data_IF_300454589189
#
_entry.id   IF_300454589189
#
_cell.length_a   1.000
_cell.length_b   1.000
_cell.length_c   1.000
_cell.angle_alpha   90.00
_cell.angle_beta   90.00
_cell.angle_gamma   90.00
#
_symmetry.space_group_name_H-M   'P 1'
#
loop_
_entity.id
_entity.type
_entity.pdbx_description
1 polymer ?
#
# COMPACT_ATOMS: atom_id res chain seq x y z
N UNK A 1 1.54 -10.17 38.80
CA UNK A 1 1.11 -10.00 37.58
C UNK A 1 1.87 -10.44 36.12
N UNK A 2 2.22 -11.31 35.67
CA UNK A 2 3.84 -10.76 34.75
C UNK A 2 2.96 -10.53 33.49
N UNK A 3 3.36 -8.92 33.37
CA UNK A 3 3.39 -8.55 31.56
C UNK A 3 4.25 -8.62 30.55
N UNK A 4 3.70 -9.95 30.36
CA UNK A 4 4.49 -10.61 29.17
C UNK A 4 4.06 -9.73 27.99
N UNK A 5 4.97 -8.77 27.91
CA UNK A 5 4.81 -7.76 26.10
C UNK A 5 5.35 -9.04 25.47
N UNK A 6 4.28 -9.28 24.48
CA UNK A 6 4.14 -9.08 23.31
C UNK A 6 4.99 -8.82 22.25
N UNK A 7 5.96 -9.89 21.68
CA UNK A 7 6.98 -9.20 20.80
C UNK A 7 6.64 -8.04 19.45
N UNK A 8 6.93 -7.10 19.35
CA UNK A 8 6.01 -6.19 18.09
C UNK A 8 6.38 -6.79 16.65
N UNK A 9 5.29 -6.49 16.35
CA UNK A 9 5.00 -7.51 14.70
C UNK A 9 4.50 -6.58 13.05
N UNK A 10 4.66 -7.10 12.51
CA UNK A 10 4.02 -6.12 11.24
C UNK A 10 3.77 -7.44 10.42
N UNK A 11 2.54 -7.46 9.68
CA UNK A 11 2.75 -8.64 8.95
C UNK A 11 1.84 -7.61 7.54
N UNK A 12 2.24 -8.31 6.60
CA UNK A 12 1.56 -7.34 5.44
C UNK A 12 1.59 -8.86 4.56
N UNK A 13 0.49 -8.80 3.48
CA UNK A 13 -0.15 -9.84 2.64
C UNK A 13 -0.77 -9.11 1.27
N UNK A 14 0.06 -9.16 0.20
CA UNK A 14 -0.66 -9.53 -1.11
C UNK A 14 -1.23 -10.15 -1.89
N UNK A 15 -2.50 -9.98 -2.04
CA UNK A 15 -3.40 -11.23 -2.50
C UNK A 15 -4.48 -11.39 -3.36
N UNK A 16 -4.74 -11.72 -3.74
CA UNK A 16 -6.57 -12.24 -3.99
C UNK A 16 -6.50 -10.92 -5.52
N UNK A 17 -5.74 -11.67 -6.60
CA UNK A 17 -5.65 -10.17 -7.96
C UNK A 17 -6.94 -10.81 -8.49
N UNK A 18 -7.81 -9.11 -8.60
CA UNK A 18 -9.18 -9.30 -9.59
C UNK A 18 -9.12 -8.15 -10.31
N UNK A 19 -9.04 -9.23 -11.40
CA UNK A 19 -9.64 -8.19 -13.00
C UNK A 19 -10.80 -7.26 -13.10
N UNK A 20 -10.85 -5.95 -12.91
CA UNK A 20 -11.93 -5.07 -13.44
C UNK A 20 -12.27 -5.32 -14.98
N UNK A 21 -13.50 -5.63 -15.03
CA UNK A 21 -13.60 -5.34 -16.45
C UNK A 21 -14.85 -3.98 -17.05
N UNK A 22 -14.73 -3.76 -17.98
CA UNK A 22 -15.89 -2.87 -18.12
C UNK A 22 -16.51 -3.67 -19.61
N UNK A 23 -17.60 -4.32 -19.43
CA UNK A 23 -18.25 -5.18 -19.70
C UNK A 23 -17.41 -6.01 -20.36
N UNK A 24 -16.69 -6.64 -21.82
CA UNK A 24 -15.71 -7.72 -22.02
C UNK A 24 -14.08 -7.06 -22.11
N UNK A 25 -14.72 -6.16 -21.87
CA UNK A 25 -13.09 -5.02 -21.46
C UNK A 25 -12.37 -5.31 -20.04
N UNK A 26 -11.13 -6.07 -20.58
CA UNK A 26 -10.23 -6.16 -19.02
C UNK A 26 -9.72 -4.43 -19.33
N UNK A 27 -10.05 -3.68 -17.31
CA UNK A 27 -9.44 -2.50 -17.49
C UNK A 27 -8.27 -2.47 -16.10
N UNK A 28 -8.18 -3.35 -15.43
CA UNK A 28 -7.41 -2.71 -14.82
C UNK A 28 -7.56 -4.28 -13.70
N UNK A 29 -6.34 -4.88 -13.15
CA UNK A 29 -6.24 -6.09 -11.98
C UNK A 29 -5.55 -4.83 -10.36
N UNK A 30 -6.22 -4.60 -9.68
CA UNK A 30 -6.19 -5.07 -8.25
C UNK A 30 -5.95 -6.31 -7.38
N UNK A 31 -5.47 -5.50 -6.23
CA UNK A 31 -4.77 -6.82 -5.30
C UNK A 31 -5.32 -6.75 -3.97
N UNK A 32 -5.42 -7.38 -3.46
CA UNK A 32 -5.79 -6.85 -1.46
C UNK A 32 -4.78 -7.23 -1.06
N UNK A 33 -4.52 -6.50 0.16
CA UNK A 33 -3.62 -6.11 0.86
C UNK A 33 -4.38 -6.21 2.33
N UNK A 34 -3.53 -7.23 2.90
CA UNK A 34 -4.03 -7.53 4.37
C UNK A 34 -2.54 -6.70 5.10
N UNK A 35 -3.32 -5.88 6.28
CA UNK A 35 -2.18 -5.51 7.39
C UNK A 35 -3.11 -6.47 8.77
N UNK A 36 -2.05 -6.75 9.68
CA UNK A 36 -1.93 -7.07 10.81
C UNK A 36 -0.84 -6.87 11.61
N UNK A 37 -0.81 -6.38 12.40
CA UNK A 37 -0.02 -5.43 13.11
C UNK A 37 -0.51 -5.41 14.84
N UNK A 38 0.50 -5.45 16.01
CA UNK A 38 0.12 -4.95 17.13
C UNK A 38 1.62 -3.90 17.39
N UNK A 39 1.94 -2.97 16.71
CA UNK A 39 2.63 -1.87 16.11
C UNK A 39 1.58 -0.82 16.59
N UNK A 40 2.11 0.21 17.23
CA UNK A 40 1.61 1.33 17.71
C UNK A 40 1.30 2.64 16.57
N UNK A 41 2.40 2.22 15.28
CA UNK A 41 2.34 3.27 14.35
C UNK A 41 1.22 3.27 13.44
N UNK A 42 0.22 2.15 13.42
CA UNK A 42 -0.91 1.90 12.73
C UNK A 42 -2.13 2.14 13.67
N UNK A 43 -2.98 3.00 13.24
CA UNK A 43 -4.29 3.32 13.60
C UNK A 43 -5.24 2.42 14.06
N UNK A 44 -5.30 1.50 12.79
CA UNK A 44 -6.02 0.15 13.36
C UNK A 44 -5.20 -1.46 13.02
N UNK A 45 -5.17 -1.93 14.21
CA UNK A 45 -4.66 -3.56 14.01
C UNK A 45 -4.44 -4.37 12.90
N UNK A 46 -5.57 -4.47 12.13
CA UNK A 46 -6.00 -5.25 10.73
C UNK A 46 -6.36 -4.07 9.94
N UNK A 47 -6.24 -4.11 8.79
CA UNK A 47 -7.01 -3.68 7.66
C UNK A 47 -6.93 -4.97 6.25
N UNK A 48 -7.77 -4.21 5.60
CA UNK A 48 -8.42 -4.94 4.36
C UNK A 48 -8.33 -3.83 3.19
N UNK A 49 -7.80 -3.94 2.41
CA UNK A 49 -8.01 -2.64 1.02
C UNK A 49 -7.13 -3.58 -0.21
N UNK A 50 -7.69 -2.54 -1.13
CA UNK A 50 -7.64 -3.36 -2.48
C UNK A 50 -6.69 -1.78 -3.02
N UNK A 51 -5.55 -1.96 -3.76
CA UNK A 51 -5.03 -1.46 -4.98
C UNK A 51 -4.40 -1.89 -6.05
N UNK A 52 -4.38 -1.35 -7.02
CA UNK A 52 -4.14 -1.26 -8.51
C UNK A 52 -2.57 -1.05 -8.61
N UNK A 53 -1.82 -1.49 -9.35
CA UNK A 53 -0.22 -1.04 -9.65
C UNK A 53 0.10 0.59 -10.08
N UNK A 54 -0.91 0.91 -10.45
CA UNK A 54 -0.54 2.18 -11.01
C UNK A 54 -1.03 2.93 -9.42
N UNK A 55 -1.08 2.47 -8.45
CA UNK A 55 -1.79 3.25 -7.17
C UNK A 55 0.18 3.10 -6.22
N UNK A 56 0.71 1.86 -7.03
CA UNK A 56 2.20 1.64 -5.93
C UNK A 56 3.06 2.56 -6.87
N UNK A 57 2.80 2.76 -8.01
CA UNK A 57 3.83 4.14 -8.46
C UNK A 57 3.66 5.10 -8.06
N UNK A 58 2.20 5.71 -7.73
CA UNK A 58 2.19 6.99 -6.43
C UNK A 58 2.47 7.07 -5.46
N UNK A 59 1.89 5.72 -4.91
CA UNK A 59 2.69 5.34 -3.33
C UNK A 59 4.54 5.82 -3.64
N UNK A 60 5.54 5.18 -4.11
CA UNK A 60 6.59 4.86 -4.48
C UNK A 60 6.88 6.74 -4.67
N UNK A 61 6.07 7.59 -5.61
CA UNK A 61 7.13 8.21 -5.65
C UNK A 61 6.70 9.34 -4.70
N UNK A 62 5.46 9.37 -4.39
CA UNK A 62 5.50 9.96 -2.92
C UNK A 62 6.10 10.08 -1.51
N UNK A 63 6.55 8.53 -1.56
CA UNK A 63 8.02 8.51 -0.66
C UNK A 63 9.14 8.41 -1.02
N UNK A 64 9.33 8.38 -2.10
CA UNK A 64 10.63 9.53 -2.57
C UNK A 64 10.86 10.83 -3.08
N UNK A 65 9.96 11.12 -2.87
CA UNK A 65 9.41 13.06 -2.50
C UNK A 65 9.90 13.37 -1.44
N UNK A 66 9.20 12.66 -0.47
CA UNK A 66 8.82 13.07 1.10
C UNK A 66 10.20 12.43 1.85
N UNK A 67 10.87 11.10 1.25
CA UNK A 67 12.02 10.61 1.93
C UNK A 67 13.55 11.75 1.39
N UNK A 68 14.56 11.43 2.08
CA UNK A 68 16.02 11.87 1.83
C UNK A 68 16.35 11.12 0.74
N UNK A 69 17.54 11.87 -0.11
CA UNK A 69 18.21 11.37 -1.38
C UNK A 69 19.09 10.01 -0.81
N UNK A 70 19.84 9.72 0.43
CA UNK A 70 20.12 8.61 0.75
C UNK A 70 19.27 7.47 1.12
N UNK A 71 17.63 7.78 1.09
CA UNK A 71 16.99 6.65 1.36
C UNK A 71 15.81 6.34 0.38
N UNK A 72 16.25 5.75 -0.63
CA UNK A 72 15.62 5.37 -1.78
C UNK A 72 14.59 4.68 -1.43
N UNK A 73 13.09 4.73 -2.19
CA UNK A 73 12.25 3.43 -1.98
C UNK A 73 12.51 2.36 -2.80
N UNK A 74 12.27 1.32 -2.40
CA UNK A 74 12.08 -0.23 -3.24
C UNK A 74 12.08 -0.03 -4.35
N UNK A 75 12.66 -0.77 -5.66
CA UNK A 75 12.00 -0.86 -6.94
C UNK A 75 10.33 -1.57 -6.70
N UNK A 76 9.90 -0.92 -7.81
CA UNK A 76 8.19 -1.67 -8.36
C UNK A 76 9.11 -2.40 -9.52
N UNK A 77 8.33 -3.24 -10.00
CA UNK A 77 8.54 -3.95 -11.18
C UNK A 77 8.04 -2.66 -12.69
N UNK A 78 8.82 -3.06 -13.69
CA UNK A 78 8.67 -2.77 -14.93
C UNK A 78 6.78 -2.64 -14.85
N UNK A 79 6.39 -1.25 -15.70
CA UNK A 79 5.47 -1.28 -16.11
C UNK A 79 5.10 -1.81 -17.72
N UNK A 80 3.67 -2.58 -17.56
CA UNK A 80 4.35 -3.78 -18.47
C UNK A 80 2.66 -3.03 -19.34
N UNK A 81 2.56 -3.16 -20.69
CA UNK A 81 1.26 -2.50 -20.77
C UNK A 81 0.73 -4.19 -21.66
N UNK A 82 1.29 -4.87 -22.65
CA UNK A 82 1.28 -5.67 -23.15
C UNK A 82 1.30 -7.27 -22.32
N UNK A 83 0.19 -8.02 -22.42
CA UNK A 83 -0.03 -9.40 -21.69
C UNK A 83 -0.84 -9.05 -20.18
N UNK A 84 -0.71 -7.93 -19.74
CA UNK A 84 -0.66 -7.06 -17.91
C UNK A 84 -1.84 -8.04 -17.59
N UNK A 85 -3.03 -8.53 -18.53
CA UNK A 85 -3.79 -9.83 -17.56
C UNK A 85 -3.21 -10.79 -17.68
N UNK A 86 -2.66 -11.10 -18.20
CA UNK A 86 -2.23 -12.98 -18.40
C UNK A 86 -1.99 -12.89 -16.95
N UNK A 87 -2.17 -14.71 -16.43
CA UNK A 87 -2.05 -14.95 -15.31
C UNK A 87 -0.84 -15.42 -14.56
N UNK A 88 0.36 -15.73 -15.19
CA UNK A 88 1.43 -15.77 -14.60
C UNK A 88 2.35 -14.27 -14.38
N UNK A 89 1.60 -13.10 -15.11
CA UNK A 89 1.88 -11.84 -14.74
C UNK A 89 1.42 -11.43 -13.50
N UNK A 90 0.12 -11.68 -13.35
CA UNK A 90 -0.97 -11.16 -12.66
C UNK A 90 -0.43 -11.99 -11.48
N UNK A 91 0.45 -13.05 -11.31
CA UNK A 91 1.33 -13.92 -10.39
C UNK A 91 2.83 -13.14 -9.75
N UNK A 92 3.16 -13.08 -10.67
CA UNK A 92 4.59 -12.77 -10.67
C UNK A 92 4.56 -10.77 -10.41
N UNK A 93 3.32 -9.87 -10.73
CA UNK A 93 3.11 -8.75 -9.91
C UNK A 93 2.80 -8.71 -8.56
N UNK A 94 2.12 -10.07 -8.58
CA UNK A 94 1.25 -10.06 -6.68
C UNK A 94 3.38 -9.71 -5.92
N UNK A 95 3.72 -11.02 -6.23
CA UNK A 95 5.15 -11.31 -5.75
C UNK A 95 5.57 -9.65 -5.22
N UNK A 96 6.00 -9.45 -6.29
CA UNK A 96 6.91 -7.87 -6.49
C UNK A 96 6.25 -7.33 -5.89
N UNK A 97 4.75 -6.90 -5.74
CA UNK A 97 4.35 -6.01 -4.65
C UNK A 97 3.91 -6.21 -3.39
N UNK A 98 4.13 -7.61 -3.30
CA UNK A 98 4.40 -8.36 -1.79
C UNK A 98 5.68 -8.02 -1.18
N UNK A 99 6.82 -7.89 -1.83
CA UNK A 99 7.77 -7.57 -1.53
C UNK A 99 8.35 -6.30 -1.39
N UNK A 100 7.69 -5.44 -2.33
CA UNK A 100 7.77 -4.13 -1.93
C UNK A 100 7.46 -3.32 -0.71
N UNK A 101 5.91 -4.23 -0.20
CA UNK A 101 5.65 -3.63 0.51
C UNK A 101 6.44 -4.03 2.02
N UNK A 102 6.87 -5.54 2.10
CA UNK A 102 7.97 -5.93 3.48
C UNK A 102 8.96 -5.22 3.54
N UNK A 103 9.61 -4.49 2.17
CA UNK A 103 10.74 -3.73 2.46
C UNK A 103 10.66 -2.55 3.12
N UNK A 104 9.22 -1.57 2.38
CA UNK A 104 8.65 -0.43 2.87
C UNK A 104 8.67 -0.20 4.29
N UNK A 105 7.73 -1.27 4.70
CA UNK A 105 7.20 -1.42 6.26
C UNK A 105 8.74 -1.67 7.13
N UNK A 106 10.06 -2.19 6.86
CA UNK A 106 11.35 -2.83 7.60
C UNK A 106 11.48 -1.52 7.43
N UNK A 107 11.67 -0.11 7.10
CA UNK A 107 12.35 1.52 7.35
C UNK A 107 11.05 2.04 8.18
N UNK A 108 11.73 2.74 9.52
CA UNK A 108 11.03 3.45 9.74
C UNK A 108 10.60 4.39 9.57
N UNK A 109 11.21 5.31 8.77
CA UNK A 109 10.58 6.85 8.34
C UNK A 109 9.63 6.43 7.09
N UNK A 110 9.68 5.33 6.83
CA UNK A 110 8.33 5.24 5.87
C UNK A 110 7.34 5.09 6.21
N UNK A 111 7.04 4.62 7.67
CA UNK A 111 6.38 4.46 8.60
C UNK A 111 5.62 5.67 9.03
N UNK A 112 6.17 6.93 9.37
CA UNK A 112 5.80 8.12 9.97
C UNK A 112 5.14 8.77 8.51
N UNK A 113 4.91 8.54 7.48
CA UNK A 113 4.19 9.14 6.08
C UNK A 113 2.48 8.38 6.39
N UNK A 114 1.88 9.95 6.36
CA UNK A 114 0.58 9.48 6.17
C UNK A 114 -0.23 9.23 4.99
N UNK A 115 0.79 9.08 4.06
CA UNK A 115 0.34 8.41 2.82
C UNK A 115 0.57 7.40 2.33
N UNK A 116 1.27 6.39 3.15
CA UNK A 116 1.50 5.12 3.32
C UNK A 116 0.38 4.48 4.27
N UNK A 117 -0.09 5.41 5.62
CA UNK A 117 -1.34 4.70 6.29
C UNK A 117 -2.44 4.80 5.51
N UNK A 118 -3.00 5.95 4.70
CA UNK A 118 -4.26 6.23 3.91
C UNK A 118 -4.34 5.15 2.53
N UNK A 119 -2.99 4.95 2.49
CA UNK A 119 -2.77 4.20 1.30
C UNK A 119 -3.10 2.37 1.93
N UNK A 120 -2.72 1.87 3.04
CA UNK A 120 -2.75 0.55 3.57
C UNK A 120 -4.20 0.61 4.22
N UNK A 121 -4.62 1.37 5.22
CA UNK A 121 -5.24 1.27 5.76
C UNK A 121 -6.96 1.97 5.42
N UNK A 122 -7.01 2.32 4.23
CA UNK A 122 -8.40 2.85 3.63
C UNK A 122 -8.65 2.94 2.00
N UNK A 123 -9.99 2.66 1.98
CA UNK A 123 -10.14 2.26 0.46
C UNK A 123 -10.81 3.47 -0.75
N UNK A 124 -10.02 4.72 0.32
CA UNK A 124 -10.13 6.02 -0.76
C UNK A 124 -9.22 5.97 -1.98
N UNK A 125 -9.94 6.75 -2.82
CA UNK A 125 -9.44 7.35 -3.93
C UNK A 125 -7.81 7.95 -3.48
N UNK A 126 -6.63 7.77 -4.76
CA UNK A 126 -5.68 8.46 -4.74
C UNK A 126 -6.16 10.14 -4.38
N UNK A 127 -6.98 10.71 -5.61
CA UNK A 127 -7.35 12.00 -5.51
C UNK A 127 -7.77 12.38 -4.27
N UNK A 128 -8.70 11.66 -3.72
CA UNK A 128 -9.59 11.91 -2.34
C UNK A 128 -7.57 11.89 -1.16
N UNK A 129 -7.41 10.60 -1.01
CA UNK A 129 -5.79 10.56 -0.32
C UNK A 129 -5.25 12.36 -0.74
N UNK A 130 -4.78 12.47 -1.62
CA UNK A 130 -3.83 13.66 -2.40
C UNK A 130 -4.87 15.21 -1.63
N UNK A 131 -5.94 15.47 -1.68
CA UNK A 131 -6.75 15.87 -0.82
C UNK A 131 -6.35 16.39 0.49
N UNK A 132 -6.59 14.72 0.92
CA UNK A 132 -5.76 15.06 2.66
C UNK A 132 -4.70 15.71 2.70
N UNK A 133 -3.76 14.90 2.31
CA UNK A 133 -2.59 15.61 2.55
C UNK A 133 -2.45 16.85 1.96
N UNK A 134 -3.15 17.69 1.18
CA UNK A 134 -2.85 18.81 0.47
C UNK A 134 -3.53 19.90 1.91
N UNK A 135 -4.38 19.06 2.78
CA UNK A 135 -4.77 20.07 3.50
C UNK A 135 -6.48 20.34 3.17
N UNK A 136 -6.75 20.05 1.57
CA UNK A 136 -8.53 20.30 1.46
C UNK A 136 -9.49 19.55 1.16
N UNK A 137 -8.88 18.28 2.11
CA UNK A 137 -9.91 17.76 2.97
C UNK A 137 -9.61 17.60 4.42
N UNK A 138 -10.36 18.36 5.38
CA UNK A 138 -9.88 18.53 6.63
C UNK A 138 -10.44 17.41 7.61
N UNK A 139 -10.60 16.41 7.25
CA UNK A 139 -10.80 15.26 7.98
C UNK A 139 -9.09 14.47 8.78
N UNK A 140 -9.12 14.39 9.82
CA UNK A 140 -7.92 13.72 10.45
C UNK A 140 -7.32 12.34 9.91
N UNK A 141 -6.28 12.34 9.77
CA UNK A 141 -6.13 11.02 9.72
C UNK A 141 -6.35 10.01 9.78
N UNK A 142 -6.58 10.15 11.11
CA UNK A 142 -7.01 9.23 11.98
C UNK A 142 -8.22 8.51 12.32
N UNK A 143 -9.24 9.90 11.68
CA UNK A 143 -10.80 9.86 11.90
C UNK A 143 -11.13 8.95 10.13
N UNK A 144 -10.13 9.09 9.78
CA UNK A 144 -10.44 8.40 7.70
C UNK A 144 -10.13 7.05 8.04
N UNK A 145 -9.26 6.35 8.64
CA UNK A 145 -8.96 4.97 9.16
C UNK A 145 -9.07 4.14 9.81
#
# INVERSE_FOLDING_TARGET
MLNYFLPQFLSVVVRNPRTHLRGRWPQFTDYEILIWTNSTCFVSSKSCVRRRFSEFEWLRNILEQNGSISLQPPPLPHKRLLGRFNQSFIKERQQELQDFLVRVLAVTSYLSEAALHLFLQTNLSINTIERILDGRDTREVADVI
#
